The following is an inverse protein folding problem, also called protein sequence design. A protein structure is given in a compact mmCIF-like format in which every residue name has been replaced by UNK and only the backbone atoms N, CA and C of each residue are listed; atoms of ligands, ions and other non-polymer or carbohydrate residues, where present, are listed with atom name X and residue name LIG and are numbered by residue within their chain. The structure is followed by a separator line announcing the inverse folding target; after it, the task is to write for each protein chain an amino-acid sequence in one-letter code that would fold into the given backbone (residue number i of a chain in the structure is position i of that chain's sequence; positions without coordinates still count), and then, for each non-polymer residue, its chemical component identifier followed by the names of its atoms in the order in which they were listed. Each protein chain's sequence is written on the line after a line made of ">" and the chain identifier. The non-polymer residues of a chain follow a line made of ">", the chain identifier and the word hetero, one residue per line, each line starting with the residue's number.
data_IF_112983979324
#
_entry.id   IF_112983979324
#
_cell.length_a   1.000
_cell.length_b   1.000
_cell.length_c   1.000
_cell.angle_alpha   90.00
_cell.angle_beta   90.00
_cell.angle_gamma   90.00
#
_symmetry.space_group_name_H-M   'P 1'
#
loop_
_entity.id
_entity.type
_entity.pdbx_description
1 polymer ?
#
# COMPACT_ATOMS: atom_id res chain seq x y z
N UNK A 1 10.22 28.66 -15.58
CA UNK A 1 11.21 27.52 -16.03
C UNK A 1 10.19 26.00 -16.20
N UNK A 2 10.05 25.71 -17.90
CA UNK A 2 9.86 24.51 -18.25
C UNK A 2 10.13 23.41 -17.34
N UNK A 3 9.29 22.66 -16.42
CA UNK A 3 9.92 20.79 -15.90
C UNK A 3 9.99 20.31 -17.71
N UNK A 4 11.64 20.34 -17.86
CA UNK A 4 11.78 19.71 -18.90
C UNK A 4 11.95 18.40 -18.82
N UNK A 5 11.58 17.54 -17.64
CA UNK A 5 11.52 16.21 -17.69
C UNK A 5 10.09 15.43 -16.77
N UNK A 6 9.67 14.41 -17.05
CA UNK A 6 8.47 13.61 -16.64
C UNK A 6 9.02 13.33 -15.61
N UNK A 7 8.36 13.05 -14.18
CA UNK A 7 8.62 12.94 -12.72
C UNK A 7 8.89 11.18 -13.00
N UNK A 8 9.22 11.04 -11.97
CA UNK A 8 9.82 9.19 -12.14
C UNK A 8 9.78 8.60 -10.30
N UNK A 9 9.88 9.73 -10.05
CA UNK A 9 10.17 9.45 -8.42
C UNK A 9 9.06 10.45 -7.55
N UNK A 10 8.92 9.96 -6.64
CA UNK A 10 8.18 10.70 -5.55
C UNK A 10 8.66 12.42 -5.11
N UNK A 11 10.07 12.36 -5.02
CA UNK A 11 10.34 12.95 -4.96
C UNK A 11 10.65 14.27 -5.88
N UNK A 12 10.83 14.26 -6.95
CA UNK A 12 10.79 14.85 -8.45
C UNK A 12 9.00 15.08 -8.39
N UNK A 13 8.54 14.20 -8.45
CA UNK A 13 6.59 14.62 -8.35
C UNK A 13 6.16 15.67 -7.66
N UNK A 14 6.73 15.60 -6.10
CA UNK A 14 6.76 16.88 -5.46
C UNK A 14 7.06 18.18 -6.09
N UNK A 15 8.21 17.84 -6.04
CA UNK A 15 9.14 19.33 -6.58
C UNK A 15 8.71 19.89 -7.97
N UNK A 16 8.16 19.01 -8.83
CA UNK A 16 7.30 19.26 -10.14
C UNK A 16 5.73 19.55 -9.67
N UNK A 17 4.63 19.21 -9.12
CA UNK A 17 4.02 19.73 -8.72
C UNK A 17 3.61 21.24 -7.30
N UNK A 18 4.78 21.38 -7.15
CA UNK A 18 5.17 22.86 -6.41
C UNK A 18 5.52 24.18 -7.64
N UNK A 19 6.10 23.18 -8.30
CA UNK A 19 6.76 24.29 -9.75
C UNK A 19 5.82 24.38 -10.27
N UNK A 20 4.36 23.93 -10.50
CA UNK A 20 3.72 23.74 -11.49
C UNK A 20 2.05 25.00 -10.81
N UNK A 21 2.27 24.77 -9.41
CA UNK A 21 1.40 26.18 -8.56
C UNK A 21 1.32 26.99 -9.12
N UNK A 22 1.84 27.86 -9.14
CA UNK A 22 2.25 29.12 -10.06
C UNK A 22 1.09 29.20 -11.37
N UNK A 23 1.71 27.74 -12.22
CA UNK A 23 1.30 27.89 -13.76
C UNK A 23 -0.41 27.26 -13.63
N UNK A 24 -0.72 26.90 -12.69
CA UNK A 24 -1.94 26.12 -12.55
C UNK A 24 -3.20 26.97 -12.33
N UNK A 25 -4.29 27.14 -12.87
CA UNK A 25 -5.26 27.83 -12.01
C UNK A 25 -6.14 27.50 -10.92
N UNK A 26 -7.28 27.81 -10.52
CA UNK A 26 -7.77 27.29 -8.96
C UNK A 26 -7.66 25.81 -8.91
N UNK A 27 -8.68 24.69 -10.27
CA UNK A 27 -8.72 23.61 -10.32
C UNK A 27 -7.22 22.71 -9.71
N UNK A 28 -6.60 23.08 -10.69
CA UNK A 28 -5.40 22.44 -10.74
C UNK A 28 -4.79 22.37 -9.15
N UNK A 29 -4.13 23.68 -8.71
CA UNK A 29 -3.91 24.07 -7.40
C UNK A 29 -4.44 22.76 -6.38
N UNK A 30 -5.90 22.84 -6.64
CA UNK A 30 -6.61 21.49 -5.42
C UNK A 30 -6.30 20.54 -5.88
N UNK A 31 -5.91 19.99 -6.85
CA UNK A 31 -5.37 18.37 -7.47
C UNK A 31 -4.13 18.11 -6.96
N UNK A 32 -3.30 19.51 -7.28
CA UNK A 32 -1.95 19.38 -6.58
C UNK A 32 -1.72 19.12 -5.07
N UNK A 33 -2.54 20.17 -4.38
CA UNK A 33 -2.71 20.26 -3.11
C UNK A 33 -3.12 18.53 -2.21
N UNK A 34 -4.18 18.08 -3.30
CA UNK A 34 -4.74 16.69 -2.86
C UNK A 34 -3.72 15.83 -2.97
N UNK A 35 -2.59 15.80 -4.33
CA UNK A 35 -1.48 14.19 -4.15
C UNK A 35 -0.27 14.41 -2.93
N UNK A 36 -0.33 15.77 -2.96
CA UNK A 36 0.78 16.55 -1.78
C UNK A 36 0.75 15.62 -0.75
N UNK A 37 -0.64 16.03 -0.17
CA UNK A 37 -1.12 15.26 0.99
C UNK A 37 -0.74 14.06 1.11
N UNK A 38 -0.99 12.93 0.05
CA UNK A 38 -0.58 11.39 0.47
C UNK A 38 -0.93 10.76 -1.05
N UNK A 39 0.37 11.23 -1.49
CA UNK A 39 0.77 10.40 -3.06
C UNK A 39 0.01 9.18 -3.39
N UNK A 40 0.12 8.62 -2.03
CA UNK A 40 0.79 6.73 -2.25
C UNK A 40 -1.27 6.93 -2.15
N UNK A 41 -1.85 6.96 -0.87
CA UNK A 41 -3.47 6.47 -1.64
C UNK A 41 -3.96 7.48 -2.12
N UNK A 42 -3.85 8.67 -2.60
CA UNK A 42 -4.52 8.96 -3.86
C UNK A 42 -4.29 8.73 -5.02
N UNK A 43 -2.84 7.43 -5.20
CA UNK A 43 -2.89 6.78 -6.46
C UNK A 43 -3.80 5.62 -6.97
N UNK A 44 -4.29 5.36 -5.69
CA UNK A 44 -5.27 4.03 -5.54
C UNK A 44 -6.88 5.33 -6.24
N UNK A 45 -7.08 5.91 -6.64
CA UNK A 45 -8.06 6.54 -6.83
C UNK A 45 -8.37 6.98 -8.52
N UNK A 46 -9.60 6.10 -9.20
CA UNK A 46 -9.43 6.78 -10.72
C UNK A 46 -9.25 7.83 -10.68
N UNK A 47 -9.23 8.55 -11.82
CA UNK A 47 -9.65 10.30 -12.34
C UNK A 47 -10.89 11.05 -11.56
N UNK A 48 -11.94 9.72 -12.12
CA UNK A 48 -13.52 10.42 -11.40
C UNK A 48 -13.33 10.24 -10.42
N UNK A 49 -12.90 9.81 -9.17
CA UNK A 49 -12.88 9.53 -7.73
C UNK A 49 -11.75 10.90 -7.33
N UNK A 50 -10.69 11.25 -8.10
CA UNK A 50 -10.11 12.49 -7.34
C UNK A 50 -10.55 13.70 -8.18
N UNK A 51 -11.36 13.34 -8.90
CA UNK A 51 -11.93 14.91 -9.94
C UNK A 51 -13.16 14.77 -8.54
N UNK A 52 -14.18 14.39 -8.42
CA UNK A 52 -15.05 14.13 -7.57
C UNK A 52 -14.61 14.72 -6.02
N UNK A 53 -13.61 13.96 -5.63
CA UNK A 53 -13.15 14.12 -4.10
C UNK A 53 -12.55 15.91 -4.24
N UNK A 54 -11.93 16.15 -5.19
CA UNK A 54 -10.99 17.89 -5.32
C UNK A 54 -12.33 18.55 -6.29
N UNK A 55 -14.13 18.28 -6.34
CA UNK A 55 -14.95 19.09 -6.96
C UNK A 55 -14.31 19.70 -8.25
N UNK A 56 -13.75 19.12 -9.13
CA UNK A 56 -13.18 19.30 -10.30
C UNK A 56 -13.64 18.05 -11.54
N UNK A 57 -13.58 18.19 -12.57
CA UNK A 57 -13.91 18.00 -13.91
C UNK A 57 -13.07 16.61 -13.70
N UNK A 58 -13.17 15.47 -13.98
CA UNK A 58 -12.42 14.56 -14.80
C UNK A 58 -10.91 15.20 -15.81
N UNK A 59 -11.45 15.22 -16.74
CA UNK A 59 -10.67 16.45 -17.90
C UNK A 59 -9.74 17.00 -17.27
N UNK A 60 -9.58 17.83 -16.02
CA UNK A 60 -8.92 18.86 -15.24
C UNK A 60 -7.70 17.76 -14.68
N UNK A 61 -8.26 16.19 -14.29
CA UNK A 61 -7.74 15.40 -13.34
C UNK A 61 -6.60 14.85 -14.60
N UNK A 62 -6.78 14.50 -16.48
CA UNK A 62 -6.23 14.69 -17.22
C UNK A 62 -5.52 15.73 -17.67
N UNK A 63 -5.51 16.92 -17.72
CA UNK A 63 -4.82 18.17 -17.59
C UNK A 63 -3.50 18.39 -16.61
N UNK A 64 -4.03 18.08 -15.67
CA UNK A 64 -2.92 18.20 -14.67
C UNK A 64 -1.53 17.26 -14.85
N UNK A 65 -1.98 16.21 -15.65
CA UNK A 65 -0.82 14.51 -15.45
C UNK A 65 -0.23 15.17 -16.58
N UNK A 66 -0.85 15.99 -18.11
CA UNK A 66 -0.85 16.09 -18.98
C UNK A 66 0.77 17.71 -19.40
N UNK A 67 0.23 18.42 -18.11
CA UNK A 67 0.99 19.87 -17.75
C UNK A 67 1.95 19.56 -17.29
N UNK A 68 2.33 18.20 -16.53
CA UNK A 68 3.35 17.16 -15.91
C UNK A 68 4.28 16.74 -16.94
N UNK A 69 3.77 16.63 -17.98
CA UNK A 69 4.54 15.83 -19.21
C UNK A 69 4.48 13.56 -19.29
N UNK A 70 2.88 13.85 -18.50
CA UNK A 70 2.49 12.78 -18.36
C UNK A 70 1.66 13.13 -19.87
N UNK A 71 1.64 11.09 -20.71
CA UNK A 71 0.76 11.46 -21.60
C UNK A 71 -1.22 11.44 -21.33
N UNK A 72 -1.17 11.15 -19.94
CA UNK A 72 -2.58 10.91 -19.13
C UNK A 72 -2.12 10.62 -17.97
N UNK A 73 -3.74 10.45 -17.17
CA UNK A 73 -3.51 9.98 -16.00
C UNK A 73 -3.58 8.86 -15.43
N UNK A 74 -3.66 7.91 -16.60
CA UNK A 74 -3.07 6.18 -16.24
C UNK A 74 -1.42 6.42 -16.24
N UNK A 75 -0.88 7.35 -16.87
CA UNK A 75 0.71 6.59 -16.63
C UNK A 75 1.26 8.08 -15.90
N UNK A 76 0.58 8.90 -15.09
CA UNK A 76 1.04 9.08 -13.99
C UNK A 76 0.20 8.79 -12.44
N UNK A 77 -1.16 7.87 -12.75
CA UNK A 77 -0.98 6.63 -11.69
C UNK A 77 -0.13 6.07 -11.34
N UNK A 78 0.58 4.99 -12.42
CA UNK A 78 1.37 4.34 -12.59
C UNK A 78 2.67 4.52 -11.62
N UNK A 79 3.34 5.84 -12.03
CA UNK A 79 4.19 6.47 -11.11
C UNK A 79 4.50 6.26 -9.88
N UNK A 80 2.64 7.05 -9.48
CA UNK A 80 2.59 6.89 -8.38
C UNK A 80 2.52 5.59 -7.28
N UNK A 81 2.07 4.80 -7.97
CA UNK A 81 2.03 3.25 -7.56
C UNK A 81 2.91 2.21 -7.28
N UNK A 82 4.25 3.14 -8.26
CA UNK A 82 5.69 2.36 -8.24
C UNK A 82 6.19 2.76 -7.18
N UNK A 83 5.76 3.70 -6.40
CA UNK A 83 6.86 4.50 -5.22
C UNK A 83 5.97 3.95 -4.25
N UNK A 84 4.83 3.83 -3.89
CA UNK A 84 4.14 2.98 -2.88
C UNK A 84 4.77 1.53 -2.81
N UNK A 85 5.24 1.14 -3.65
CA UNK A 85 5.38 -0.65 -3.80
C UNK A 85 6.88 0.03 -3.16
N UNK A 86 7.75 0.68 -3.98
CA UNK A 86 8.94 0.71 -3.10
C UNK A 86 9.10 1.09 -1.43
N UNK A 87 8.19 1.85 -0.88
CA UNK A 87 8.23 2.40 0.37
C UNK A 87 7.89 1.17 0.92
N UNK A 88 6.76 0.34 0.47
CA UNK A 88 5.98 -0.96 1.52
C UNK A 88 7.44 -1.84 1.39
N UNK A 89 8.00 -1.90 0.31
CA UNK A 89 9.45 -2.64 0.34
C UNK A 89 10.98 -2.44 1.28
N UNK A 90 11.09 -0.92 1.58
CA UNK A 90 11.47 -0.66 2.35
C UNK A 90 11.44 -0.52 3.59
N UNK A 91 10.56 -0.71 4.55
CA UNK A 91 9.43 -0.86 5.81
C UNK A 91 9.47 -2.31 6.19
N UNK A 92 9.44 -3.25 4.73
CA UNK A 92 9.76 -4.62 5.20
C UNK A 92 11.05 -5.16 5.51
N UNK A 93 12.43 -4.10 5.19
CA UNK A 93 13.57 -4.58 5.60
C UNK A 93 13.56 -4.13 6.71
N UNK A 94 13.45 -2.93 7.59
CA UNK A 94 13.68 -2.80 8.86
C UNK A 94 12.78 -3.55 10.53
N UNK A 95 11.77 -4.37 9.06
CA UNK A 95 10.71 -5.24 10.13
C UNK A 95 11.46 -7.09 10.43
N UNK A 96 12.66 -6.43 9.67
CA UNK A 96 13.55 -7.98 9.92
C UNK A 96 14.56 -7.47 11.09
N UNK A 97 13.92 -7.51 11.94
CA UNK A 97 14.99 -7.51 13.65
C UNK A 97 14.08 -8.73 13.59
N UNK A 98 14.41 -9.80 13.35
CA UNK A 98 14.13 -11.33 14.46
C UNK A 98 13.21 -11.09 15.36
N UNK A 99 11.82 -11.39 15.84
CA UNK A 99 11.36 -11.10 16.32
C UNK A 99 11.42 -12.06 17.36
N UNK A 100 11.91 -12.28 18.81
CA UNK A 100 12.80 -13.29 19.46
C UNK A 100 11.22 -14.68 19.14
N UNK A 101 11.17 -15.73 18.75
CA UNK A 101 10.45 -16.81 18.82
C UNK A 101 10.01 -17.43 19.66
N UNK A 102 8.70 -16.69 20.61
CA UNK A 102 8.14 -17.20 22.00
C UNK A 102 7.60 -18.01 21.65
N UNK A 103 8.10 -19.30 21.78
CA UNK A 103 7.70 -20.96 22.34
C UNK A 103 7.29 -21.77 21.30
N UNK A 104 8.76 -22.23 20.29
CA UNK A 104 8.25 -23.41 20.17
C UNK A 104 8.76 -24.29 21.29
N UNK A 105 7.89 -24.45 22.16
CA UNK A 105 8.30 -25.26 22.82
C UNK A 105 8.13 -27.16 22.54
N UNK A 106 9.22 -27.42 23.10
CA UNK A 106 9.18 -29.00 22.45
C UNK A 106 7.73 -29.65 22.71
N UNK A 107 6.96 -30.39 22.19
CA UNK A 107 6.70 -31.47 22.53
C UNK A 107 7.17 -32.48 23.52
N UNK A 108 7.68 -32.09 24.84
CA UNK A 108 7.83 -33.38 25.74
C UNK A 108 6.77 -34.65 25.61
N UNK A 109 6.95 -35.41 24.59
CA UNK A 109 5.68 -36.63 24.79
C UNK A 109 6.24 -37.79 25.71
N UNK A 110 6.03 -37.82 26.80
CA UNK A 110 6.60 -38.65 27.95
C UNK A 110 5.22 -39.86 27.78
N UNK A 111 5.83 -40.93 27.17
CA UNK A 111 4.94 -41.95 26.91
C UNK A 111 5.18 -42.99 28.23
N UNK A 112 4.49 -43.02 29.39
CA UNK A 112 4.12 -43.79 30.38
C UNK A 112 3.92 -44.70 29.95
N UNK A 113 4.56 -45.64 29.10
CA UNK A 113 4.29 -47.45 29.37
C UNK A 113 4.54 -47.78 30.48
N UNK A 114 2.95 -47.60 30.71
CA UNK A 114 2.93 -48.21 32.28
C UNK A 114 1.42 -48.33 32.33
N UNK A 115 0.13 -49.17 32.05
CA UNK A 115 -1.41 -49.82 32.85
C UNK A 115 -1.54 -49.96 31.80
N UNK A 116 -1.42 -51.87 31.89
CA UNK A 116 -2.31 -52.74 31.05
C UNK A 116 -2.72 -53.18 32.30
N UNK A 117 -4.28 -52.42 32.63
CA UNK A 117 -5.30 -53.44 32.91
C UNK A 117 -6.84 -52.81 33.11
N UNK A 118 -7.71 -53.11 32.50
CA UNK A 118 -8.99 -53.64 32.90
C UNK A 118 -10.22 -53.04 32.12
N UNK A 119 -10.09 -53.45 30.79
CA UNK A 119 -11.70 -53.36 30.65
C UNK A 119 -12.34 -54.55 29.98
N UNK A 120 -11.65 -55.69 30.39
CA UNK A 120 -12.43 -56.76 30.06
C UNK A 120 -13.47 -57.44 31.44
N UNK A 121 -13.55 -56.75 32.18
CA UNK A 121 -14.34 -57.63 33.43
C UNK A 121 -15.88 -57.50 33.71
N UNK A 122 -16.61 -56.36 32.15
CA UNK A 122 -17.69 -56.45 32.74
C UNK A 122 -18.67 -56.81 31.44
N UNK A 123 -18.04 -57.63 30.68
CA UNK A 123 -19.02 -58.87 30.12
C UNK A 123 -19.70 -60.42 30.54
N UNK A 124 -19.43 -60.37 31.96
CA UNK A 124 -19.67 -61.96 32.17
C UNK A 124 -20.83 -61.86 33.80
N UNK A 125 -21.42 -60.40 33.52
CA UNK A 125 -22.76 -60.74 34.73
C UNK A 125 -23.66 -59.87 34.22
N UNK A 126 -24.42 -60.68 32.95
CA UNK A 126 -25.72 -60.76 32.95
C UNK A 126 -26.21 -61.83 31.72
N UNK A 127 -26.92 -62.61 32.50
CA UNK A 127 -28.07 -63.65 32.03
C UNK A 127 -27.69 -64.63 30.55
#
# INVERSE_FOLDING_TARGET
>A
MPIQTKPKTATELLVALAAAQDSLGKGGRRLAGFFAENLGANAMLSASEVAQRCGVNASTVVRLAQALGYTGYREFQAVLQDQLMTIAQAQSLDASAPSPSLMARPLNLHLLADSGRSFNDAAAAAA
#
